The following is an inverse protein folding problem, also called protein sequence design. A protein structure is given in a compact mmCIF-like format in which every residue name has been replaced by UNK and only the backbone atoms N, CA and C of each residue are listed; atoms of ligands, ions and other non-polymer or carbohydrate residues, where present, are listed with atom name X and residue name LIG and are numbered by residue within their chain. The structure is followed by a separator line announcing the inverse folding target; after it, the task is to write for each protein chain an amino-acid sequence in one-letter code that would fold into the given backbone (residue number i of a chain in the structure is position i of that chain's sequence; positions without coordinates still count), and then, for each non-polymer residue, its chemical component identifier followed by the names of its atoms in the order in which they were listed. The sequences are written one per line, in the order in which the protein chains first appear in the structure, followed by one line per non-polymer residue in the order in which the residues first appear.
data_IF_674409048139
#
_entry.id   IF_674409048139
#
_cell.length_a   1.000
_cell.length_b   1.000
_cell.length_c   1.000
_cell.angle_alpha   90.00
_cell.angle_beta   90.00
_cell.angle_gamma   90.00
#
_symmetry.space_group_name_H-M   'P 1'
#
loop_
_entity.id
_entity.type
_entity.pdbx_description
1 polymer ?
#
# COMPACT_ATOMS: atom_id res chain seq x y z
N UNK A 1 6.34 13.75 -21.16
CA UNK A 1 5.31 13.11 -20.51
C UNK A 1 5.46 12.00 -19.82
N UNK A 2 5.05 11.61 -18.95
CA UNK A 2 5.18 9.59 -18.48
C UNK A 2 4.10 8.92 -19.14
N UNK A 3 3.85 7.83 -19.70
CA UNK A 3 3.02 6.41 -19.94
C UNK A 3 2.16 5.68 -18.96
N UNK A 4 1.58 5.71 -19.12
CA UNK A 4 0.42 4.64 -18.04
C UNK A 4 1.12 3.34 -17.74
N UNK A 5 2.07 2.77 -18.46
CA UNK A 5 2.86 1.66 -18.13
C UNK A 5 4.15 2.29 -17.29
N UNK A 6 4.55 3.54 -17.63
CA UNK A 6 5.45 4.33 -16.45
C UNK A 6 4.57 4.53 -15.07
N UNK A 7 3.63 4.91 -14.87
CA UNK A 7 2.64 5.14 -13.59
C UNK A 7 2.75 3.64 -13.10
N UNK A 8 2.18 2.38 -13.91
CA UNK A 8 1.77 1.25 -13.38
C UNK A 8 3.26 0.70 -12.45
N UNK A 9 4.27 0.99 -13.04
CA UNK A 9 5.84 0.95 -12.64
C UNK A 9 5.99 1.01 -11.10
N UNK A 10 5.40 2.34 -11.19
CA UNK A 10 5.66 4.06 -10.06
C UNK A 10 4.85 2.97 -8.78
N UNK A 11 3.42 2.60 -9.41
CA UNK A 11 2.67 1.93 -8.49
C UNK A 11 3.00 0.62 -7.80
N UNK A 12 3.65 -0.63 -8.55
CA UNK A 12 4.32 -1.70 -8.02
C UNK A 12 4.92 -1.41 -7.38
N UNK A 13 6.34 -0.61 -7.31
CA UNK A 13 7.39 -0.17 -6.55
C UNK A 13 6.67 0.15 -5.37
N UNK A 14 5.92 1.40 -5.38
CA UNK A 14 5.47 1.48 -4.29
C UNK A 14 4.86 0.47 -3.33
N UNK A 15 3.82 -0.47 -4.06
CA UNK A 15 3.55 -1.64 -3.29
C UNK A 15 4.40 -2.95 -3.27
N UNK A 16 5.43 -3.03 -3.40
CA UNK A 16 6.31 -3.77 -3.10
C UNK A 16 7.14 -2.97 -2.12
N UNK A 17 7.40 -1.76 -2.09
CA UNK A 17 7.95 -1.44 -0.53
C UNK A 17 7.56 -0.92 0.60
N UNK A 18 5.51 -0.83 0.39
CA UNK A 18 5.10 -1.25 1.88
C UNK A 18 5.01 -2.76 1.97
N UNK A 19 4.83 -3.73 1.26
CA UNK A 19 4.42 -5.00 1.98
C UNK A 19 6.02 -5.65 2.53
N UNK A 20 7.31 -4.88 1.85
CA UNK A 20 8.60 -5.24 2.57
C UNK A 20 8.67 -4.42 3.95
N UNK A 21 8.36 -2.78 3.40
CA UNK A 21 8.45 -2.56 4.88
C UNK A 21 7.22 -2.85 6.16
N UNK A 22 6.26 -2.80 5.64
CA UNK A 22 5.38 -3.60 6.78
C UNK A 22 6.15 -5.26 7.59
N UNK A 23 6.27 -5.87 6.73
CA UNK A 23 6.93 -7.16 7.14
C UNK A 23 7.91 -7.18 7.99
N UNK A 24 9.17 -6.55 7.84
CA UNK A 24 10.34 -5.61 8.57
C UNK A 24 9.90 -5.00 9.99
N UNK A 25 8.35 -4.44 9.56
CA UNK A 25 8.05 -3.99 10.84
C UNK A 25 7.44 -5.17 11.75
N UNK A 26 6.79 -6.14 11.15
CA UNK A 26 5.83 -7.19 11.88
C UNK A 26 7.43 -8.08 12.40
N UNK A 27 8.30 -8.30 11.72
CA UNK A 27 9.05 -9.38 12.43
C UNK A 27 9.97 -8.83 14.01
N UNK A 28 10.13 -7.00 13.58
CA UNK A 28 10.89 -6.07 14.54
C UNK A 28 9.68 -5.68 15.11
N UNK A 29 8.89 -5.82 15.99
CA UNK A 29 7.44 -4.80 16.12
C UNK A 29 8.38 -3.98 17.76
N UNK A 30 9.45 -5.01 18.17
CA UNK A 30 9.27 -4.33 19.57
C UNK A 30 10.85 -3.19 19.22
N UNK A 31 11.06 -3.00 18.40
CA UNK A 31 11.92 -2.33 17.82
C UNK A 31 13.01 -1.96 18.26
N UNK A 32 14.33 -3.72 18.36
CA UNK A 32 15.31 -3.60 19.38
C UNK A 32 16.53 -3.29 18.10
N UNK A 33 16.59 -3.12 16.44
CA UNK A 33 17.57 -3.78 16.07
C UNK A 33 18.37 -2.36 14.52
N UNK A 34 17.80 -1.52 15.07
CA UNK A 34 17.78 -0.02 14.95
C UNK A 34 17.03 0.33 13.26
N UNK A 35 16.60 -0.85 12.67
CA UNK A 35 15.75 -0.63 11.13
C UNK A 35 14.91 0.32 11.35
N UNK A 36 13.88 0.63 12.25
CA UNK A 36 13.14 1.24 12.32
C UNK A 36 12.77 2.61 11.41
N UNK A 37 13.45 3.59 11.35
CA UNK A 37 14.24 5.28 10.54
C UNK A 37 13.86 4.01 8.73
N UNK A 38 14.40 3.14 8.94
CA UNK A 38 14.96 2.26 7.33
C UNK A 38 13.26 2.14 6.79
N UNK A 39 12.70 1.71 7.77
CA UNK A 39 11.21 0.67 7.33
C UNK A 39 10.21 1.84 7.35
N UNK A 40 10.27 3.14 8.32
CA UNK A 40 9.15 3.90 8.24
C UNK A 40 9.35 5.09 7.09
N UNK A 41 10.72 4.96 6.71
CA UNK A 41 10.75 5.85 5.26
C UNK A 41 10.74 5.44 3.83
N UNK A 42 10.72 4.09 4.05
CA UNK A 42 10.35 2.79 3.08
C UNK A 42 8.83 2.72 2.58
N UNK A 43 8.30 2.70 4.13
CA UNK A 43 6.96 2.28 4.01
C UNK A 43 6.29 4.07 3.46
N UNK A 44 6.60 5.03 4.13
CA UNK A 44 6.25 6.06 3.76
C UNK A 44 6.37 6.65 2.10
N UNK A 45 7.59 6.40 1.56
CA UNK A 45 7.77 7.10 0.45
C UNK A 45 7.44 5.90 -0.86
N UNK A 46 6.79 3.96 -0.30
CA UNK A 46 6.27 3.16 -1.01
C UNK A 46 4.84 3.71 -0.65
N UNK A 47 4.44 4.04 0.15
CA UNK A 47 2.84 4.78 0.14
C UNK A 47 2.40 6.07 -0.89
N UNK A 48 3.50 6.68 -1.03
CA UNK A 48 3.46 8.18 -1.96
C UNK A 48 3.77 7.63 -3.02
N UNK A 49 4.44 6.93 -3.85
CA UNK A 49 4.79 6.27 -4.88
C UNK A 49 3.89 5.46 -5.51
N UNK A 50 2.69 4.59 -4.74
CA UNK A 50 1.72 4.04 -4.99
C UNK A 50 0.61 4.14 -5.32
N UNK A 51 0.33 5.97 -4.12
CA UNK A 51 -0.33 6.54 -4.85
C UNK A 51 -0.53 7.84 -6.06
N UNK A 52 0.54 8.10 -6.11
CA UNK A 52 1.45 8.46 -7.31
C UNK A 52 1.01 7.91 -8.56
N UNK A 53 1.49 6.66 -8.84
CA UNK A 53 1.47 5.76 -9.72
C UNK A 53 -0.16 5.43 -10.28
N UNK A 54 -0.79 5.43 -8.86
CA UNK A 54 -2.45 5.01 -9.23
C UNK A 54 -3.10 5.91 -9.76
N UNK A 55 -3.06 7.58 -9.31
CA UNK A 55 -4.12 8.62 -10.08
C UNK A 55 -2.96 9.16 -11.14
N UNK A 56 -1.72 8.52 -11.53
CA UNK A 56 -1.10 9.12 -12.57
C UNK A 56 -1.61 8.57 -14.00
N UNK A 57 -1.82 7.27 -13.31
CA UNK A 57 -2.40 5.82 -14.16
C UNK A 57 -3.90 6.26 -14.56
N UNK A 58 -4.73 6.35 -13.41
CA UNK A 58 -6.33 6.88 -13.74
C UNK A 58 -6.48 7.76 -14.54
N UNK A 59 -5.34 9.29 -14.86
CA UNK A 59 -5.42 10.30 -15.70
C UNK A 59 -5.27 9.85 -16.95
N UNK A 60 -4.43 8.85 -17.11
CA UNK A 60 -4.35 8.59 -18.62
C UNK A 60 -5.31 6.81 -19.10
N UNK A 61 -6.51 7.04 -18.56
CA UNK A 61 -7.33 5.80 -18.65
C UNK A 61 -8.73 6.62 -19.01
N UNK A 62 -9.16 6.68 -20.40
CA UNK A 62 -10.78 7.79 -20.38
C UNK A 62 -11.72 7.04 -19.74
N UNK A 63 -11.88 5.74 -19.75
CA UNK A 63 -13.15 5.09 -19.39
C UNK A 63 -12.99 4.62 -17.54
N UNK A 64 -11.84 5.41 -16.80
CA UNK A 64 -12.14 5.31 -15.81
C UNK A 64 -11.98 6.26 -15.00
N UNK A 65 -12.69 6.76 -13.83
CA UNK A 65 -13.31 7.99 -13.08
C UNK A 65 -12.48 7.88 -11.95
N UNK A 66 -12.12 8.88 -11.26
CA UNK A 66 -11.61 8.62 -9.75
C UNK A 66 -12.66 8.58 -8.57
N UNK A 67 -13.57 8.87 -9.25
CA UNK A 67 -15.14 8.65 -8.34
C UNK A 67 -15.57 7.23 -8.53
N UNK A 68 -14.96 6.15 -9.20
CA UNK A 68 -15.55 5.21 -9.84
C UNK A 68 -15.80 4.32 -8.26
N UNK A 69 -16.52 3.49 -7.81
CA UNK A 69 -16.66 3.53 -6.34
C UNK A 69 -15.35 1.97 -6.40
N UNK A 70 -14.77 1.07 -6.96
CA UNK A 70 -13.68 0.19 -7.16
C UNK A 70 -12.81 0.97 -7.14
N UNK A 71 -12.10 2.37 -7.34
CA UNK A 71 -11.13 3.09 -7.20
C UNK A 71 -11.46 3.88 -5.73
N UNK A 72 -12.64 4.38 -5.35
CA UNK A 72 -12.67 4.89 -3.66
C UNK A 72 -12.57 4.10 -2.93
N UNK A 73 -12.80 2.68 -2.90
CA UNK A 73 -12.69 1.58 -1.97
C UNK A 73 -10.99 0.96 -2.54
N UNK A 74 -10.09 1.35 -3.31
CA UNK A 74 -8.96 1.29 -3.13
C UNK A 74 -8.29 2.47 -1.99
N UNK A 75 -8.52 3.76 -2.58
CA UNK A 75 -8.08 4.76 -1.98
C UNK A 75 -8.31 4.63 -0.27
N UNK A 76 -9.20 4.17 0.19
CA UNK A 76 -9.68 3.45 1.23
C UNK A 76 -8.65 2.39 1.96
N UNK A 77 -8.39 1.11 1.28
CA UNK A 77 -7.46 0.05 1.47
C UNK A 77 -5.90 0.63 1.37
N UNK A 78 -5.53 2.28 0.89
CA UNK A 78 -4.16 2.51 0.64
C UNK A 78 -4.01 3.29 2.03
N UNK A 79 -5.16 4.25 2.62
CA UNK A 79 -5.41 5.17 4.14
C UNK A 79 -5.35 3.70 5.27
N UNK A 80 -6.06 2.54 5.13
CA UNK A 80 -5.64 1.28 5.65
C UNK A 80 -4.10 1.16 6.01
N UNK A 81 -3.44 0.66 5.19
CA UNK A 81 -1.94 0.63 4.90
C UNK A 81 -1.15 1.50 5.38
N UNK A 82 -1.49 3.09 5.15
CA UNK A 82 -1.05 4.04 5.75
C UNK A 82 -1.07 4.48 7.32
N UNK A 83 -1.69 3.54 8.07
CA UNK A 83 -2.32 3.38 9.26
C UNK A 83 -1.66 2.29 10.19
N UNK A 84 -1.07 1.48 9.42
CA UNK A 84 -1.02 -0.08 10.09
C UNK A 84 0.91 0.11 10.72
N UNK A 85 1.73 0.84 10.03
CA UNK A 85 2.92 1.07 11.15
C UNK A 85 2.80 1.92 12.63
N UNK A 86 1.46 2.79 12.71
CA UNK A 86 1.10 2.96 14.21
C UNK A 86 0.29 2.36 14.71
N UNK A 87 -0.19 1.52 13.75
CA UNK A 87 -0.80 0.11 14.75
C UNK A 87 0.51 -0.84 15.58
N UNK A 88 0.92 -1.05 14.56
CA UNK A 88 2.10 -2.50 15.01
C UNK A 88 2.92 -1.76 16.43
N UNK A 89 3.63 -0.52 16.20
CA UNK A 89 3.91 0.04 16.97
C UNK A 89 3.65 0.26 18.57
N UNK A 90 2.30 0.70 18.18
CA UNK A 90 1.01 0.78 19.55
C UNK A 90 1.05 -1.06 20.03
N UNK A 91 1.09 -1.57 19.50
CA UNK A 91 0.29 -2.87 19.60
C UNK A 91 1.06 -3.70 19.47
N UNK A 92 2.48 -4.51 19.45
CA UNK A 92 3.78 -5.46 19.36
C UNK A 92 2.86 -6.84 19.42
N UNK A 93 2.22 -7.11 19.84
CA UNK A 93 1.25 -7.98 20.89
C UNK A 93 0.36 -8.84 19.24
N UNK A 94 0.17 -7.43 18.24
CA UNK A 94 -0.72 -8.11 17.20
C UNK A 94 0.04 -8.29 16.16
N UNK A 95 1.11 -8.55 15.73
CA UNK A 95 1.98 -8.67 14.63
C UNK A 95 1.54 -9.82 14.38
N UNK A 96 1.10 -10.69 14.80
CA UNK A 96 0.56 -11.96 13.86
C UNK A 96 -0.34 -11.88 13.45
N UNK A 97 -1.31 -11.31 13.87
CA UNK A 97 -2.54 -10.96 13.44
C UNK A 97 -2.81 -9.69 12.33
N UNK A 98 -1.80 -8.66 12.39
CA UNK A 98 -1.89 -7.79 11.27
C UNK A 98 -0.94 -8.64 10.33
N UNK A 99 -0.28 -9.20 10.40
CA UNK A 99 0.58 -10.24 9.11
C UNK A 99 -0.40 -10.83 8.34
N UNK A 100 -1.28 -11.73 8.88
CA UNK A 100 -2.41 -12.20 8.03
C UNK A 100 -3.46 -11.38 7.19
N UNK A 101 -3.79 -9.78 8.09
CA UNK A 101 -4.67 -8.73 7.68
C UNK A 101 -3.89 -7.83 6.17
N UNK A 102 -2.62 -7.85 6.58
CA UNK A 102 -1.35 -7.08 5.36
C UNK A 102 -1.84 -8.11 4.22
N UNK A 103 -1.63 -9.30 3.97
CA UNK A 103 -2.15 -10.48 3.04
C UNK A 103 -3.25 -10.23 2.43
N UNK A 104 -4.07 -10.39 3.06
CA UNK A 104 -5.92 -10.29 2.60
C UNK A 104 -5.93 -8.56 2.46
N UNK A 105 -5.65 -7.80 3.20
CA UNK A 105 -6.27 -6.08 1.95
C UNK A 105 -5.23 -6.40 0.50
N UNK A 106 -3.94 -6.92 0.82
CA UNK A 106 -3.61 -7.08 -0.48
C UNK A 106 -3.98 -7.75 -1.66
N UNK A 107 -4.34 -8.96 -1.38
CA UNK A 107 -5.43 -9.06 -2.09
C UNK A 107 -6.90 -8.73 -2.65
N UNK A 108 -6.97 -7.55 -1.32
CA UNK A 108 -8.44 -7.51 -1.88
C UNK A 108 -7.98 -6.50 -2.87
N UNK A 109 -7.07 -5.50 -2.61
CA UNK A 109 -6.74 -4.59 -3.26
C UNK A 109 -6.37 -5.10 -4.82
N UNK A 110 -5.99 -5.99 -5.19
CA UNK A 110 -5.34 -7.25 -6.46
C UNK A 110 -6.84 -7.51 -6.68
N UNK A 111 -7.60 -7.90 -6.29
CA UNK A 111 -9.31 -8.54 -6.98
C UNK A 111 -9.79 -7.02 -7.77
N UNK A 112 -10.04 -6.02 -6.54
CA UNK A 112 -10.38 -4.77 -7.07
C UNK A 112 -9.98 -3.98 -8.32
N UNK A 113 -8.88 -4.49 -8.40
CA UNK A 113 -7.61 -4.08 -9.92
C UNK A 113 -8.37 -4.86 -10.85
N UNK A 114 -8.19 -5.95 -10.80
CA UNK A 114 -9.26 -7.15 -11.62
C UNK A 114 -9.79 -6.89 -12.26
N UNK A 115 -11.23 -7.51 -11.28
CA UNK A 115 -12.32 -7.37 -11.20
C UNK A 115 -13.34 -6.40 -11.74
N UNK A 116 -12.96 -5.19 -11.20
CA UNK A 116 -13.69 -3.50 -11.31
C UNK A 116 -14.86 -3.33 -11.17
N UNK A 117 -15.46 -4.21 -10.00
CA UNK A 117 -16.86 -4.34 -9.94
C UNK A 117 -17.76 -3.76 -9.90
N UNK A 118 -17.65 -1.78 -9.83
CA UNK A 118 -18.54 -0.86 -9.48
C UNK A 118 -18.18 0.21 -9.32
#
# INVERSE_FOLDING_TARGET
MLTASSYKIIHLLGILMIFLSLGGMLVNSNGENGWRKRLSITHGVGLFLALLGAFGMIAKLPTVNYTDGWVMVKVLLWFIFGGLPVFIRKNPQLSKSIWGLTLLLGVLAALLAITKPF
#
